data_IF_409947244365
#
_entry.id   IF_409947244365
#
_cell.length_a   1.000
_cell.length_b   1.000
_cell.length_c   1.000
_cell.angle_alpha   90.00
_cell.angle_beta   90.00
_cell.angle_gamma   90.00
#
_symmetry.space_group_name_H-M   'P 1'
#
loop_
_entity.id
_entity.type
_entity.pdbx_description
1 polymer ?
#
# COMPACT_ATOMS: atom_id res chain seq x y z
N UNK A 1 7.89 -11.37 -11.74
CA UNK A 1 7.45 -11.48 -10.23
C UNK A 1 8.01 -10.85 -9.44
N UNK A 2 8.06 -9.63 -9.03
CA UNK A 2 8.59 -8.84 -7.94
C UNK A 2 7.73 -8.73 -6.32
N UNK A 3 8.48 -8.98 -5.18
CA UNK A 3 7.50 -8.62 -4.07
C UNK A 3 8.46 -7.79 -3.95
N UNK A 4 7.87 -6.45 -3.98
CA UNK A 4 8.52 -4.78 -3.27
C UNK A 4 7.62 -4.80 -2.13
N UNK A 5 8.15 -4.32 -1.01
CA UNK A 5 7.94 -3.68 0.24
C UNK A 5 8.15 -2.57 0.92
N UNK A 6 7.09 -1.65 1.07
CA UNK A 6 7.30 -0.56 0.95
C UNK A 6 6.67 -0.26 2.53
N UNK A 7 7.67 0.48 3.06
CA UNK A 7 7.58 0.26 4.74
C UNK A 7 6.84 2.63 4.42
N UNK A 8 6.08 2.57 5.55
CA UNK A 8 5.34 4.06 5.26
C UNK A 8 5.73 5.10 6.95
N UNK A 9 6.24 3.86 8.03
CA UNK A 9 6.32 4.15 9.31
C UNK A 9 5.05 4.37 9.64
N UNK A 10 5.38 5.06 10.54
CA UNK A 10 4.26 5.87 11.94
C UNK A 10 3.44 7.17 11.21
N UNK A 11 4.38 7.95 10.46
CA UNK A 11 3.08 8.83 9.69
C UNK A 11 3.11 8.78 7.64
N UNK A 12 2.25 8.99 7.26
CA UNK A 12 2.59 8.90 5.92
C UNK A 12 3.05 10.71 5.29
N UNK A 13 3.68 10.93 4.55
CA UNK A 13 4.35 11.84 4.08
C UNK A 13 4.10 11.67 2.33
N UNK A 14 4.04 13.13 2.02
CA UNK A 14 3.85 13.21 0.33
C UNK A 14 4.71 12.80 -0.49
N UNK A 15 5.98 12.29 0.15
CA UNK A 15 7.02 11.92 -0.45
C UNK A 15 6.93 10.11 -0.51
N UNK A 16 6.19 9.57 0.32
CA UNK A 16 6.16 8.20 0.69
C UNK A 16 5.25 8.11 -0.29
N UNK A 17 3.89 9.13 -0.70
CA UNK A 17 2.99 8.50 -1.93
C UNK A 17 3.29 8.50 -2.77
N UNK A 18 4.22 9.73 -3.52
CA UNK A 18 5.01 9.99 -4.52
C UNK A 18 5.10 8.63 -4.96
N UNK A 19 6.24 7.76 -4.05
CA UNK A 19 7.06 6.68 -4.31
C UNK A 19 6.01 5.36 -4.72
N UNK A 20 4.93 5.59 -3.54
CA UNK A 20 4.06 4.63 -3.80
C UNK A 20 3.58 4.81 -5.10
N UNK A 21 2.94 5.26 -5.48
CA UNK A 21 2.29 5.66 -6.96
C UNK A 21 3.24 5.51 -7.75
N UNK A 22 4.89 6.19 -7.76
CA UNK A 22 5.61 5.61 -9.12
C UNK A 22 5.80 4.09 -9.23
N UNK A 23 5.70 3.61 -7.96
CA UNK A 23 6.05 1.69 -7.96
C UNK A 23 4.82 0.96 -8.66
N UNK A 24 3.25 1.66 -7.82
CA UNK A 24 2.27 0.93 -8.67
C UNK A 24 2.08 1.36 -9.81
N UNK A 25 2.62 2.50 -10.73
CA UNK A 25 2.54 2.57 -12.14
C UNK A 25 3.48 1.22 -12.76
N UNK A 26 4.66 1.42 -12.05
CA UNK A 26 5.62 0.22 -12.82
C UNK A 26 5.24 -1.46 -12.81
N UNK A 27 4.29 -1.37 -11.72
CA UNK A 27 3.55 -2.96 -11.59
C UNK A 27 3.57 -3.86 -12.90
N UNK A 28 4.35 -4.69 -13.14
CA UNK A 28 3.33 -5.93 -14.13
C UNK A 28 2.69 -6.37 -13.45
N UNK A 29 1.63 -7.30 -14.45
CA UNK A 29 0.40 -7.95 -13.78
C UNK A 29 0.11 -9.03 -12.80
N UNK A 30 2.01 -9.61 -12.58
CA UNK A 30 2.07 -10.75 -11.74
C UNK A 30 2.62 -9.90 -10.70
N UNK A 31 3.24 -8.84 -10.38
CA UNK A 31 3.82 -8.47 -8.88
C UNK A 31 2.88 -8.08 -7.84
N UNK A 32 3.21 -7.86 -7.10
CA UNK A 32 2.89 -7.28 -5.59
C UNK A 32 3.60 -6.75 -5.14
N UNK A 33 2.65 -5.61 -4.19
CA UNK A 33 3.40 -4.51 -3.25
C UNK A 33 3.11 -4.85 -2.29
N UNK A 34 3.90 -5.37 -0.91
CA UNK A 34 3.30 -5.23 0.03
C UNK A 34 3.53 -3.65 0.92
N UNK A 35 2.72 -3.16 1.55
CA UNK A 35 2.78 -1.91 2.01
C UNK A 35 2.51 -2.38 3.49
N UNK A 36 3.50 -1.78 4.15
CA UNK A 36 3.59 -1.65 5.97
C UNK A 36 3.15 -0.55 6.53
N UNK A 37 2.08 -0.26 7.37
CA UNK A 37 1.96 0.84 8.01
C UNK A 37 1.93 0.79 9.54
N UNK A 38 2.87 1.15 10.09
CA UNK A 38 2.89 1.41 11.94
C UNK A 38 1.87 2.18 12.08
N UNK A 39 0.21 2.16 12.05
CA UNK A 39 -0.42 2.47 12.76
C UNK A 39 -0.35 3.07 14.61
N UNK A 40 -0.12 3.62 14.85
CA UNK A 40 -0.70 4.27 16.12
C UNK A 40 -1.95 4.82 16.01
N UNK A 41 -2.86 5.09 14.98
CA UNK A 41 -3.83 6.12 14.79
C UNK A 41 -4.48 5.57 13.03
N UNK A 42 -5.51 4.73 13.35
CA UNK A 42 -6.85 4.03 12.78
C UNK A 42 -7.54 5.07 11.38
N UNK A 43 -6.36 6.04 11.03
CA UNK A 43 -6.88 7.03 9.97
C UNK A 43 -5.92 7.20 8.67
N UNK A 44 -4.49 6.64 8.84
CA UNK A 44 -3.60 6.51 7.81
C UNK A 44 -4.18 5.59 6.66
N UNK A 45 -4.48 4.56 7.68
CA UNK A 45 -5.06 3.37 6.49
C UNK A 45 -5.88 3.72 5.32
N UNK A 46 -7.21 4.83 5.83
CA UNK A 46 -7.79 5.33 5.14
C UNK A 46 -7.10 6.36 3.87
N UNK A 47 -6.25 6.45 3.60
CA UNK A 47 -5.48 7.60 2.92
C UNK A 47 -4.99 6.58 1.85
N UNK A 48 -4.62 5.01 2.57
CA UNK A 48 -4.12 4.24 1.17
C UNK A 48 -5.03 3.74 0.71
N UNK A 49 -6.25 3.15 1.35
CA UNK A 49 -7.41 2.78 0.48
C UNK A 49 -7.62 3.78 -0.23
N UNK A 50 -7.94 4.73 0.17
CA UNK A 50 -8.45 5.71 -0.98
C UNK A 50 -7.85 5.92 -2.06
N UNK A 51 -6.54 6.07 -2.24
CA UNK A 51 -4.95 5.95 -2.90
C UNK A 51 -5.39 4.77 -4.12
N UNK A 52 -5.67 3.44 -3.51
CA UNK A 52 -5.48 2.36 -4.20
C UNK A 52 -6.62 2.12 -4.65
N UNK A 53 -7.90 2.74 -4.42
CA UNK A 53 -8.95 2.33 -4.76
C UNK A 53 -9.40 3.69 -6.06
N UNK A 54 -9.07 5.18 -6.11
CA UNK A 54 -8.69 5.96 -7.19
C UNK A 54 -8.02 5.09 -8.13
N UNK A 55 -6.69 4.23 -8.19
CA UNK A 55 -6.32 3.77 -8.98
C UNK A 55 -7.04 2.31 -9.76
N UNK A 56 -8.07 2.43 -9.60
CA UNK A 56 -8.58 0.89 -9.28
C UNK A 56 -7.53 -0.03 -9.26
N UNK A 57 -6.57 -0.28 -8.10
CA UNK A 57 -6.24 -1.61 -7.94
C UNK A 57 -6.57 -2.26 -6.92
N UNK A 58 -6.67 -4.06 -7.27
CA UNK A 58 -7.12 -4.67 -6.29
C UNK A 58 -5.82 -4.99 -4.77
N UNK A 59 -6.95 -5.02 -3.55
CA UNK A 59 -5.81 -4.62 -2.45
C UNK A 59 -7.00 -5.68 -1.36
N UNK A 60 -5.68 -5.89 -0.39
CA UNK A 60 -6.13 -6.85 0.87
C UNK A 60 -5.32 -6.31 2.38
N UNK A 61 -6.04 -5.72 2.95
CA UNK A 61 -5.75 -5.48 4.18
C UNK A 61 -5.58 -6.42 5.37
N UNK A 62 -4.60 -6.53 6.13
CA UNK A 62 -5.08 -6.98 7.46
C UNK A 62 -3.70 -6.82 8.58
N UNK A 63 -4.16 -6.75 9.86
CA UNK A 63 -3.72 -6.08 10.90
C UNK A 63 -2.69 -7.08 11.03
N UNK A 64 -1.48 -6.63 11.77
CA UNK A 64 -0.49 -7.49 12.17
C UNK A 64 -0.58 -7.58 13.34
N UNK A 65 1.20 -7.85 14.24
CA UNK A 65 1.08 -7.53 15.66
C UNK A 65 1.47 -6.55 16.10
N UNK A 66 0.78 -5.77 17.02
CA UNK A 66 0.93 -4.63 17.93
C UNK A 66 0.08 -3.51 16.95
N UNK A 67 0.45 -2.59 16.60
CA UNK A 67 0.02 -1.63 16.04
C UNK A 67 0.41 -1.41 14.19
N UNK A 68 0.77 -2.71 13.96
CA UNK A 68 1.03 -2.54 12.41
C UNK A 68 0.17 -2.88 11.50
N UNK A 69 0.10 -2.35 10.11
CA UNK A 69 -1.05 -2.95 9.92
C UNK A 69 -0.67 -2.82 8.01
N UNK A 70 -0.85 -3.84 7.51
CA UNK A 70 -0.09 -4.31 6.10
C UNK A 70 -1.46 -4.57 4.97
N UNK A 71 -0.74 -4.07 3.72
CA UNK A 71 -2.12 -4.09 2.48
C UNK A 71 -0.99 -4.29 1.00
N UNK A 72 -1.90 -5.44 0.86
CA UNK A 72 -0.81 -6.58 0.15
C UNK A 72 -2.06 -6.11 -1.11
N UNK A 73 -1.13 -4.99 -2.19
CA UNK A 73 -1.59 -4.42 -3.55
C UNK A 73 -1.45 -5.22 -4.75
N UNK A 74 -2.19 -5.85 -5.64
CA UNK A 74 -2.19 -6.20 -7.01
C UNK A 74 -3.04 -5.62 -7.90
N UNK A 75 -2.34 -5.83 -9.44
CA UNK A 75 -2.72 -5.17 -10.68
C UNK A 75 -4.45 -6.12 -10.45
N UNK A 76 -5.17 -4.80 -10.50
CA UNK A 76 -6.49 -5.35 -10.93
C UNK A 76 -6.53 -5.94 -12.94
N UNK A 77 -6.88 -7.19 -12.71
CA UNK A 77 -6.61 -7.67 -14.31
C UNK A 77 -7.98 -7.41 -14.84
N UNK A 78 -8.55 -6.74 -15.48
CA UNK A 78 -9.69 -6.75 -16.74
C UNK A 78 -9.62 -8.08 -17.19
#
# INVERSE_FOLDING_TARGET
MANIMINLGLAIQEKDLRRLRESLQKMSPNDEITIRLESAYSYEEDIIINELERLGMDYRSYGGKGNDFYVIVRRRLH
#
